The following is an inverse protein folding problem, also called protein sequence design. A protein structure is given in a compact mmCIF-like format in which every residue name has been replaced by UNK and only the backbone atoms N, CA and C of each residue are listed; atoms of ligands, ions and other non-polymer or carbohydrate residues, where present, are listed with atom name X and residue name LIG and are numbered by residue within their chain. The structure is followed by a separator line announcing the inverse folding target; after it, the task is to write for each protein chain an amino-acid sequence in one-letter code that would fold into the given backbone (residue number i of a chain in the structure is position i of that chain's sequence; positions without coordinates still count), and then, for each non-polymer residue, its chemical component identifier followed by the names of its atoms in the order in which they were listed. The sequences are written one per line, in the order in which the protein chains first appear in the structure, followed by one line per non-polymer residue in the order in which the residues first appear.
data_IF_557481385572
#
_entry.id   IF_557481385572
#
_cell.length_a   1.000
_cell.length_b   1.000
_cell.length_c   1.000
_cell.angle_alpha   90.00
_cell.angle_beta   90.00
_cell.angle_gamma   90.00
#
_symmetry.space_group_name_H-M   'P 1'
#
loop_
_entity.id
_entity.type
_entity.pdbx_description
1 polymer ?
#
# COMPACT_ATOMS: atom_id res chain seq x y z
N UNK A 1 42.03 102.33 -6.83
CA UNK A 1 42.36 101.06 -7.68
C UNK A 1 41.47 99.55 -7.13
N UNK A 2 40.16 99.65 -7.07
CA UNK A 2 39.78 98.27 -6.69
C UNK A 2 38.75 98.08 -8.33
N UNK A 3 39.16 96.45 -8.59
CA UNK A 3 38.71 96.29 -9.86
C UNK A 3 37.41 95.54 -9.55
N UNK A 4 36.36 96.03 -9.70
CA UNK A 4 34.65 95.25 -10.15
C UNK A 4 35.26 93.52 -10.59
N UNK A 5 35.28 92.58 -10.69
CA UNK A 5 34.77 91.28 -11.02
C UNK A 5 33.13 91.64 -10.84
N UNK A 6 33.03 91.13 -11.74
CA UNK A 6 31.29 91.12 -13.20
C UNK A 6 30.71 89.12 -12.34
N UNK A 7 29.79 89.26 -11.58
CA UNK A 7 28.98 88.21 -11.31
C UNK A 7 28.06 87.89 -12.25
N UNK A 8 28.02 87.69 -13.61
CA UNK A 8 26.78 87.53 -14.83
C UNK A 8 27.33 86.70 -15.42
N UNK A 9 26.23 85.41 -15.77
CA UNK A 9 26.40 84.71 -16.90
C UNK A 9 27.45 83.30 -16.65
N UNK A 10 26.84 82.16 -17.30
CA UNK A 10 26.90 80.56 -17.38
C UNK A 10 26.65 80.15 -15.89
N UNK A 11 25.83 78.59 -16.33
CA UNK A 11 25.42 78.28 -17.21
C UNK A 11 23.73 77.66 -17.05
N UNK A 12 22.60 78.19 -17.70
CA UNK A 12 21.25 77.40 -17.68
C UNK A 12 21.82 76.49 -19.25
N UNK A 13 21.22 75.04 -18.56
CA UNK A 13 21.46 73.83 -19.75
C UNK A 13 22.15 73.15 -19.35
N UNK A 14 21.56 71.99 -18.48
CA UNK A 14 21.32 70.55 -19.12
C UNK A 14 20.35 69.93 -18.05
N UNK A 15 19.30 70.40 -18.53
CA UNK A 15 17.82 69.40 -19.59
C UNK A 15 18.73 68.01 -19.54
N UNK A 16 17.55 66.89 -19.05
CA UNK A 16 17.81 65.43 -19.42
C UNK A 16 18.58 64.43 -19.25
N UNK A 17 19.16 63.78 -18.56
CA UNK A 17 19.54 62.60 -17.88
C UNK A 17 18.38 61.88 -17.35
N UNK A 18 17.39 61.63 -17.60
CA UNK A 18 16.52 60.57 -17.59
C UNK A 18 17.66 59.43 -17.22
N UNK A 19 17.54 59.71 -16.27
CA UNK A 19 17.53 58.15 -15.67
C UNK A 19 16.30 57.63 -15.39
N UNK A 20 15.78 57.28 -16.33
CA UNK A 20 14.42 55.70 -16.33
C UNK A 20 15.50 54.97 -16.40
N UNK A 21 16.09 54.48 -15.14
CA UNK A 21 16.19 53.47 -14.38
C UNK A 21 15.13 52.44 -14.30
N UNK A 22 15.10 51.62 -15.34
CA UNK A 22 13.84 50.80 -15.64
C UNK A 22 14.06 50.07 -14.23
N UNK A 23 13.14 50.35 -13.75
CA UNK A 23 12.41 49.45 -12.61
C UNK A 23 12.12 48.17 -13.36
N UNK A 24 13.23 47.59 -13.98
CA UNK A 24 12.70 46.11 -14.50
C UNK A 24 11.91 45.30 -12.82
N UNK A 25 10.80 44.92 -12.95
CA UNK A 25 9.68 44.96 -12.23
C UNK A 25 10.58 43.24 -12.19
N UNK A 26 11.13 42.66 -11.42
CA UNK A 26 12.14 41.93 -10.72
C UNK A 26 10.75 41.04 -10.42
N UNK A 27 10.10 40.66 -11.26
CA UNK A 27 8.42 39.79 -10.96
C UNK A 27 9.13 38.61 -9.67
N UNK A 28 9.07 38.91 -8.42
CA UNK A 28 10.49 37.86 -7.48
C UNK A 28 9.53 36.40 -7.88
N UNK A 29 10.07 35.36 -8.08
CA UNK A 29 9.61 34.30 -8.82
C UNK A 29 9.43 33.76 -7.14
N UNK A 30 9.80 33.79 -5.99
CA UNK A 30 9.43 33.63 -5.10
C UNK A 30 7.99 32.90 -4.44
N UNK A 31 6.73 34.25 -4.80
CA UNK A 31 5.38 33.20 -5.03
C UNK A 31 5.39 32.22 -5.71
N UNK A 32 5.54 31.91 -6.87
CA UNK A 32 5.40 31.28 -8.07
C UNK A 32 6.14 29.68 -7.37
N UNK A 33 7.51 30.09 -7.36
CA UNK A 33 7.85 28.71 -6.22
C UNK A 33 7.01 28.10 -5.25
N UNK A 34 6.80 29.11 -4.47
CA UNK A 34 5.54 28.63 -3.23
C UNK A 34 4.97 28.08 -3.35
N UNK A 35 3.83 28.27 -4.57
CA UNK A 35 2.64 27.81 -4.91
C UNK A 35 3.20 26.78 -5.20
N UNK A 36 4.21 26.13 -6.38
CA UNK A 36 4.45 25.22 -6.61
C UNK A 36 4.71 24.04 -5.54
N UNK A 37 5.95 24.68 -4.58
CA UNK A 37 6.00 23.60 -4.20
C UNK A 37 5.10 22.84 -3.08
N UNK A 38 4.18 23.64 -2.71
CA UNK A 38 2.61 23.90 -2.10
C UNK A 38 1.55 22.84 -2.84
N UNK A 39 1.65 22.69 -4.36
CA UNK A 39 0.97 21.99 -4.30
C UNK A 39 1.56 20.53 -5.03
N UNK A 40 2.70 20.48 -4.98
CA UNK A 40 3.81 19.09 -5.23
C UNK A 40 2.91 18.30 -3.65
N UNK A 41 3.42 19.03 -2.82
CA UNK A 41 2.87 18.61 -1.44
C UNK A 41 1.73 17.57 -1.09
N UNK A 42 0.14 18.99 -1.63
CA UNK A 42 -0.62 18.58 -1.56
C UNK A 42 -1.08 17.28 -2.23
N UNK A 43 -0.63 17.16 -3.51
CA UNK A 43 -0.51 16.14 -4.90
C UNK A 43 0.02 15.11 -4.05
N UNK A 44 1.01 15.17 -3.77
CA UNK A 44 1.79 13.75 -2.81
C UNK A 44 0.91 13.42 -1.47
N UNK A 45 0.19 14.07 -1.21
CA UNK A 45 -0.64 13.78 0.29
C UNK A 45 -2.05 13.07 0.01
N UNK A 46 -2.54 13.85 -0.99
CA UNK A 46 -3.68 13.61 -1.24
C UNK A 46 -3.48 11.58 -2.22
N UNK A 47 -2.30 11.68 -3.03
CA UNK A 47 -2.49 10.40 -3.56
C UNK A 47 -1.84 9.17 -2.74
N UNK A 48 -1.45 9.79 -1.51
CA UNK A 48 -1.05 8.81 -0.68
C UNK A 48 -2.19 8.33 0.43
N UNK A 49 -3.32 8.81 0.29
CA UNK A 49 -4.22 8.82 0.95
C UNK A 49 -5.26 8.19 0.25
N UNK A 50 -5.37 8.53 -0.64
CA UNK A 50 -5.84 7.84 -2.00
C UNK A 50 -5.70 5.97 -1.98
N UNK A 51 -4.05 5.86 -2.28
CA UNK A 51 -3.52 4.89 -2.31
C UNK A 51 -3.62 3.81 -1.22
N UNK A 52 -3.51 4.38 -0.28
CA UNK A 52 -3.91 3.87 1.70
C UNK A 52 -5.78 3.33 1.60
N UNK A 53 -6.40 4.64 0.84
CA UNK A 53 -7.77 3.85 1.14
C UNK A 53 -8.00 2.88 0.02
N UNK A 54 -7.47 3.06 -1.05
CA UNK A 54 -7.74 1.58 -2.13
C UNK A 54 -7.24 0.08 -1.59
N UNK A 55 -5.84 0.35 -0.75
CA UNK A 55 -5.45 -0.65 -0.29
C UNK A 55 -5.91 -1.47 1.36
N UNK A 56 -6.84 -0.45 1.85
CA UNK A 56 -7.59 -0.63 3.10
C UNK A 56 -7.84 -2.12 3.77
N UNK A 57 -8.59 -2.69 2.08
CA UNK A 57 -9.25 -3.65 2.39
C UNK A 57 -8.13 -5.12 2.99
N UNK A 58 -8.44 -5.54 4.31
CA UNK A 58 -7.88 -6.67 4.46
C UNK A 58 -8.96 -7.85 5.01
N UNK A 59 -8.26 -9.22 4.44
CA UNK A 59 -8.90 -10.22 4.84
C UNK A 59 -9.09 -10.93 5.86
N UNK A 60 -10.34 -11.13 6.68
CA UNK A 60 -10.54 -11.42 7.98
C UNK A 60 -10.87 -12.69 8.66
N UNK A 61 -11.63 -13.59 7.02
CA UNK A 61 -11.97 -14.50 7.56
C UNK A 61 -12.28 -15.48 6.32
N UNK A 62 -11.60 -16.71 5.90
CA UNK A 62 -12.06 -17.29 4.90
C UNK A 62 -12.93 -18.69 5.19
N UNK A 63 -13.90 -18.77 4.82
CA UNK A 63 -14.73 -20.00 4.81
C UNK A 63 -14.82 -20.54 3.56
N UNK A 64 -14.57 -22.04 3.75
CA UNK A 64 -14.55 -23.43 2.30
C UNK A 64 -15.64 -24.24 2.87
N UNK A 65 -16.51 -24.10 1.87
CA UNK A 65 -17.88 -25.15 1.62
C UNK A 65 -17.34 -26.24 0.56
N UNK A 66 -17.23 -27.24 0.61
CA UNK A 66 -17.76 -28.76 -0.28
C UNK A 66 -18.74 -28.15 -0.78
N UNK A 67 -19.22 -28.02 -2.16
CA UNK A 67 -20.27 -28.11 -3.38
C UNK A 67 -20.51 -29.17 -3.55
N UNK A 68 -19.60 -30.35 -2.94
CA UNK A 68 -20.17 -31.88 -3.22
C UNK A 68 -19.61 -33.05 -2.27
N UNK A 69 -20.62 -33.59 -1.57
CA UNK A 69 -20.12 -34.41 -0.57
C UNK A 69 -19.08 -35.57 -0.87
N UNK A 70 -19.40 -35.80 -2.20
CA UNK A 70 -18.16 -36.92 -2.97
C UNK A 70 -17.34 -36.53 -2.97
N UNK A 71 -16.84 -34.56 -3.30
CA UNK A 71 -15.85 -34.89 -4.12
C UNK A 71 -14.49 -34.41 -2.81
N UNK A 72 -15.20 -34.83 -1.43
CA UNK A 72 -13.85 -34.82 -0.34
C UNK A 72 -13.24 -35.46 -0.28
N UNK A 73 -12.11 -35.71 -0.21
CA UNK A 73 -11.11 -36.75 -0.44
C UNK A 73 -10.92 -37.96 0.43
N UNK A 74 -12.13 -39.00 0.59
CA UNK A 74 -11.67 -40.11 1.89
C UNK A 74 -11.06 -40.86 1.27
N UNK A 75 -9.97 -41.52 2.38
CA UNK A 75 -9.16 -42.65 3.19
C UNK A 75 -9.58 -43.77 2.12
N UNK A 76 -9.24 -43.73 1.01
CA UNK A 76 -9.85 -45.62 0.67
C UNK A 76 -9.23 -46.53 1.49
N UNK A 77 -10.31 -47.34 1.64
CA UNK A 77 -10.50 -48.54 2.46
C UNK A 77 -9.68 -49.39 1.76
N UNK A 78 -8.94 -49.98 2.85
CA UNK A 78 -7.52 -50.92 2.51
C UNK A 78 -8.14 -52.60 2.85
N UNK A 79 -8.17 -53.50 2.04
CA UNK A 79 -8.87 -54.09 2.08
C UNK A 79 -9.07 -55.53 3.22
N UNK A 80 -8.48 -55.04 4.16
CA UNK A 80 -7.72 -56.10 5.25
C UNK A 80 -8.02 -55.06 6.36
N UNK A 81 -8.13 -54.10 6.90
CA UNK A 81 -8.12 -53.10 8.01
C UNK A 81 -9.68 -51.99 7.47
N UNK A 82 -10.61 -52.66 8.70
CA UNK A 82 -11.83 -51.99 8.96
C UNK A 82 -11.28 -50.33 9.63
N UNK A 83 -10.60 -49.61 8.24
CA UNK A 83 -10.54 -47.94 8.65
C UNK A 83 -11.79 -47.55 8.58
N UNK A 84 -11.85 -46.66 9.97
CA UNK A 84 -12.84 -45.80 10.57
C UNK A 84 -13.30 -44.62 9.55
N UNK A 85 -14.03 -44.57 9.13
CA UNK A 85 -13.80 -43.30 7.83
C UNK A 85 -13.05 -42.51 8.55
N UNK A 86 -11.98 -41.76 8.04
CA UNK A 86 -11.27 -40.80 8.84
C UNK A 86 -11.64 -39.49 7.96
N UNK A 87 -12.04 -38.39 8.48
CA UNK A 87 -12.45 -36.97 7.53
C UNK A 87 -10.99 -36.61 7.59
N UNK A 88 -10.73 -35.91 6.04
CA UNK A 88 -9.47 -35.10 6.00
C UNK A 88 -9.24 -33.76 6.84
N UNK A 89 -7.54 -33.74 6.98
CA UNK A 89 -7.30 -32.65 8.21
C UNK A 89 -6.88 -31.33 7.29
N UNK A 90 -8.05 -30.79 7.28
CA UNK A 90 -7.69 -29.92 5.90
C UNK A 90 -6.97 -28.22 6.56
N UNK A 91 -6.16 -27.98 5.70
CA UNK A 91 -5.01 -26.95 5.79
C UNK A 91 -5.27 -25.65 4.88
N UNK A 92 -5.42 -24.41 5.65
CA UNK A 92 -5.63 -23.18 4.28
C UNK A 92 -4.31 -22.44 4.53
N UNK A 93 -3.71 -22.32 3.78
CA UNK A 93 -2.61 -21.70 3.29
C UNK A 93 -2.53 -20.56 2.18
N UNK A 94 -1.79 -19.16 2.71
CA UNK A 94 -2.37 -18.12 1.95
C UNK A 94 -0.61 -17.95 1.51
N UNK A 95 -0.78 -17.66 0.08
CA UNK A 95 0.63 -17.62 -0.77
C UNK A 95 0.32 -16.15 -1.15
N UNK A 96 1.47 -15.23 -0.58
CA UNK A 96 2.10 -13.76 -0.74
C UNK A 96 2.50 -13.64 -1.89
N UNK A 97 2.69 -12.10 -2.81
CA UNK A 97 2.95 -11.89 -3.94
C UNK A 97 4.65 -11.50 -3.64
N UNK A 98 5.21 -11.76 -2.43
CA UNK A 98 6.59 -11.52 -2.14
C UNK A 98 7.18 -13.22 -1.95
N UNK A 99 6.16 -13.81 -2.01
CA UNK A 99 6.83 -15.54 -1.78
C UNK A 99 6.48 -16.04 -0.96
N UNK A 100 5.92 -15.33 0.39
CA UNK A 100 5.95 -15.95 1.71
C UNK A 100 4.86 -16.34 1.63
N UNK A 101 4.71 -17.86 2.61
CA UNK A 101 3.08 -18.68 2.73
C UNK A 101 3.16 -18.58 4.37
N UNK A 102 1.62 -18.19 4.11
CA UNK A 102 1.40 -18.40 5.32
C UNK A 102 -0.18 -19.65 6.04
N UNK A 103 0.21 -20.05 7.11
CA UNK A 103 -0.26 -21.19 7.35
C UNK A 103 -1.43 -20.61 8.36
N UNK A 104 -2.79 -20.27 8.01
CA UNK A 104 -4.03 -20.36 8.84
C UNK A 104 -4.31 -20.82 9.85
N UNK A 105 -4.39 -22.26 9.98
CA UNK A 105 -4.58 -23.28 10.92
C UNK A 105 -5.07 -24.65 10.15
N UNK A 106 -5.22 -25.43 10.63
CA UNK A 106 -5.94 -27.02 10.51
C UNK A 106 -7.05 -27.09 11.12
N UNK A 107 -7.97 -28.21 10.28
CA UNK A 107 -9.34 -28.49 10.73
C UNK A 107 -9.23 -29.88 10.66
N UNK A 108 -8.77 -30.05 11.68
CA UNK A 108 -8.87 -31.59 12.21
C UNK A 108 -9.71 -32.52 11.50
N UNK A 109 -9.85 -33.98 11.17
CA UNK A 109 -10.84 -34.83 10.80
C UNK A 109 -12.32 -34.17 10.82
N UNK A 110 -12.38 -32.99 9.89
CA UNK A 110 -13.50 -32.27 9.60
C UNK A 110 -14.41 -32.18 8.40
N UNK A 111 -15.16 -32.48 7.94
CA UNK A 111 -16.10 -31.99 6.76
C UNK A 111 -15.87 -30.64 6.20
N UNK A 112 -15.97 -30.19 5.04
CA UNK A 112 -16.27 -29.13 4.49
C UNK A 112 -17.70 -29.06 4.17
N UNK A 113 -18.52 -30.02 4.15
CA UNK A 113 -20.10 -29.45 3.27
C UNK A 113 -21.02 -28.91 4.36
N UNK A 114 -20.11 -28.33 5.84
CA UNK A 114 -21.19 -27.43 6.46
C UNK A 114 -20.17 -26.17 6.48
N UNK A 115 -19.37 -25.95 5.35
CA UNK A 115 -18.59 -24.85 5.88
C UNK A 115 -17.60 -24.73 7.13
N UNK A 116 -15.75 -24.66 6.38
CA UNK A 116 -15.09 -24.22 7.54
C UNK A 116 -14.45 -23.23 7.29
N UNK A 117 -14.37 -22.78 8.67
CA UNK A 117 -14.08 -21.33 8.62
C UNK A 117 -12.99 -21.01 9.86
N UNK A 118 -11.56 -20.43 8.95
CA UNK A 118 -10.35 -19.44 9.39
C UNK A 118 -10.37 -18.13 9.87
N UNK A 119 -10.63 -17.84 10.76
CA UNK A 119 -10.46 -16.47 11.05
C UNK A 119 -9.19 -16.12 11.69
N UNK A 120 -8.79 -14.75 11.24
CA UNK A 120 -7.31 -14.32 11.19
C UNK A 120 -7.61 -13.68 12.22
N UNK A 121 -6.30 -13.37 12.99
CA UNK A 121 -5.81 -12.69 14.04
C UNK A 121 -5.55 -11.45 13.80
N UNK A 122 -4.91 -11.31 12.24
CA UNK A 122 -4.26 -9.99 11.95
C UNK A 122 -4.90 -10.07 10.85
N UNK A 123 -5.82 -8.98 9.88
CA UNK A 123 -6.07 -9.30 8.72
C UNK A 123 -4.91 -9.12 8.11
N UNK A 124 -5.32 -9.54 6.66
CA UNK A 124 -4.00 -10.02 5.45
C UNK A 124 -4.81 -9.10 4.34
N UNK A 125 -3.46 -7.89 4.14
CA UNK A 125 -4.24 -6.65 2.62
C UNK A 125 -4.35 -7.98 1.51
N UNK A 126 -5.51 -7.55 1.39
CA UNK A 126 -6.05 -8.43 0.15
C UNK A 126 -5.30 -8.28 -1.11
N UNK A 127 -4.85 -7.25 -1.43
CA UNK A 127 -3.81 -6.65 -2.70
C UNK A 127 -2.72 -7.00 -2.25
N UNK A 128 -2.07 -7.86 -1.24
CA UNK A 128 -0.32 -9.06 -1.32
C UNK A 128 -0.98 -10.35 -1.25
N UNK A 129 -2.21 -10.72 -1.62
CA UNK A 129 -2.59 -12.47 -1.47
C UNK A 129 -2.71 -12.45 -2.95
N UNK A 130 -1.71 -13.49 -3.66
CA UNK A 130 -1.81 -13.85 -5.00
C UNK A 130 -2.85 -15.04 -4.74
N UNK A 131 -2.71 -16.39 -3.90
CA UNK A 131 -3.67 -17.27 -3.98
C UNK A 131 -4.10 -17.93 -2.34
N UNK A 132 -4.89 -18.26 -1.97
CA UNK A 132 -5.19 -19.03 -1.15
C UNK A 132 -5.39 -20.62 -0.83
N UNK A 133 -5.24 -21.38 -0.86
CA UNK A 133 -5.10 -23.01 -1.12
C UNK A 133 -5.23 -23.39 0.08
N UNK A 134 -6.25 -24.70 -0.49
CA UNK A 134 -6.90 -25.55 0.49
C UNK A 134 -5.73 -26.36 -0.08
N UNK A 135 -5.09 -27.44 1.27
CA UNK A 135 -4.29 -28.78 1.36
C UNK A 135 -5.30 -29.55 2.32
N UNK A 136 -4.90 -30.96 1.92
CA UNK A 136 -5.02 -31.89 3.30
C UNK A 136 -3.45 -32.11 3.83
N UNK A 137 -3.49 -32.49 4.97
CA UNK A 137 -2.69 -32.79 5.86
C UNK A 137 -2.77 -34.13 6.31
N UNK A 138 -2.03 -34.91 5.31
CA UNK A 138 -1.40 -36.37 6.01
C UNK A 138 -0.35 -36.11 6.20
N UNK A 139 -0.45 -37.37 7.17
CA UNK A 139 0.84 -36.90 8.12
C UNK A 139 2.17 -37.26 7.53
N UNK A 140 2.44 -37.58 6.10
CA UNK A 140 3.60 -37.80 5.62
C UNK A 140 3.96 -36.89 4.26
N UNK A 141 2.48 -36.79 3.66
CA UNK A 141 2.96 -35.54 2.21
C UNK A 141 1.51 -34.24 2.27
N UNK A 142 1.76 -33.55 1.92
CA UNK A 142 0.36 -32.18 2.40
C UNK A 142 0.38 -32.45 0.76
N UNK A 143 -1.23 -32.70 0.37
CA UNK A 143 -1.58 -32.67 -0.75
C UNK A 143 -2.26 -31.61 -1.08
N UNK A 144 -2.30 -30.85 -2.25
CA UNK A 144 -3.20 -29.73 -2.40
C UNK A 144 -4.17 -29.72 -2.89
N UNK A 145 -5.35 -29.66 -2.73
CA UNK A 145 -6.68 -29.76 -2.76
C UNK A 145 -6.97 -29.05 -4.14
N UNK A 146 -6.99 -27.69 -4.01
CA UNK A 146 -7.29 -26.59 -5.12
C UNK A 146 -6.43 -25.54 -4.23
N UNK A 147 -6.30 -24.55 -5.50
CA UNK A 147 -5.72 -23.36 -5.02
C UNK A 147 -6.82 -21.94 -5.83
N UNK A 148 -7.11 -20.98 -5.07
CA UNK A 148 -8.00 -19.52 -5.59
C UNK A 148 -7.50 -18.66 -5.39
N UNK A 149 -8.05 -17.47 -6.59
CA UNK A 149 -7.50 -16.22 -6.34
C UNK A 149 -8.02 -15.32 -5.55
N UNK A 150 -7.94 -14.22 -4.92
CA UNK A 150 -8.95 -13.29 -4.50
C UNK A 150 -9.09 -12.46 -5.03
N UNK A 151 -10.27 -12.55 -6.50
CA UNK A 151 -10.89 -11.84 -6.96
C UNK A 151 -12.29 -11.12 -6.47
N UNK A 152 -13.11 -11.95 -6.13
CA UNK A 152 -14.38 -11.27 -5.64
C UNK A 152 -14.57 -11.87 -4.14
N UNK A 153 -15.70 -11.87 -3.55
CA UNK A 153 -15.97 -11.84 -2.44
C UNK A 153 -16.15 -13.72 -2.25
N UNK A 154 -16.40 -14.39 -3.51
CA UNK A 154 -16.46 -15.65 -3.46
C UNK A 154 -16.21 -16.25 -4.73
N UNK A 155 -15.11 -17.32 -4.45
CA UNK A 155 -14.78 -17.98 -5.42
C UNK A 155 -15.07 -19.41 -5.67
N UNK A 156 -15.17 -20.00 -6.40
CA UNK A 156 -15.51 -21.65 -6.56
C UNK A 156 -13.92 -21.82 -7.43
N UNK A 157 -13.58 -23.73 -7.29
CA UNK A 157 -12.67 -23.91 -7.87
C UNK A 157 -12.68 -25.26 -7.13
N UNK A 158 -12.37 -26.69 -8.13
CA UNK A 158 -12.54 -27.91 -8.08
C UNK A 158 -13.67 -28.42 -7.09
N UNK A 159 -14.50 -28.21 -7.09
CA UNK A 159 -15.57 -28.73 -6.17
C UNK A 159 -15.99 -28.24 -4.82
N UNK A 160 -14.77 -27.27 -4.51
CA UNK A 160 -14.82 -25.82 -3.81
C UNK A 160 -15.68 -24.54 -3.32
N UNK A 161 -16.25 -23.99 -2.72
CA UNK A 161 -16.33 -22.47 -2.54
C UNK A 161 -15.64 -22.12 -1.20
N UNK A 162 -15.14 -20.77 -2.12
CA UNK A 162 -14.02 -20.13 -1.19
C UNK A 162 -14.86 -18.77 -1.03
N UNK A 163 -15.30 -18.52 0.51
CA UNK A 163 -15.99 -17.31 0.76
C UNK A 163 -14.45 -16.46 1.64
N UNK A 164 -14.78 -14.90 1.09
CA UNK A 164 -13.89 -14.26 1.49
C UNK A 164 -14.62 -13.12 2.28
N UNK A 165 -14.40 -12.83 3.67
CA UNK A 165 -14.84 -11.82 4.09
C UNK A 165 -13.65 -10.95 4.60
N UNK A 166 -13.53 -9.81 3.85
CA UNK A 166 -12.98 -8.37 4.31
C UNK A 166 -13.24 -7.62 5.15
N UNK A 167 -12.53 -6.77 5.90
CA UNK A 167 -12.83 -5.74 6.40
C UNK A 167 -12.06 -4.61 5.96
N UNK A 168 -12.82 -3.01 5.79
CA UNK A 168 -11.70 -1.70 5.61
C UNK A 168 -11.15 -1.67 6.94
N UNK A 169 -9.62 -1.61 7.23
CA UNK A 169 -8.77 -0.92 7.99
C UNK A 169 -7.83 0.11 7.58
N UNK A 170 -7.75 1.25 8.25
CA UNK A 170 -6.74 2.13 7.68
C UNK A 170 -5.53 1.83 7.83
N UNK A 171 -5.30 0.97 8.97
CA UNK A 171 -3.96 0.74 9.37
C UNK A 171 -3.08 -0.21 8.42
N UNK A 172 -3.92 -1.10 7.88
CA UNK A 172 -3.56 -2.01 6.57
C UNK A 172 -3.11 -1.46 5.76
N UNK A 173 -4.29 0.10 4.64
CA UNK A 173 -4.13 0.45 3.78
C UNK A 173 -2.31 1.67 3.94
N UNK A 174 -2.03 2.24 5.87
CA UNK A 174 -1.32 2.69 5.79
C UNK A 174 0.14 1.93 5.54
N UNK A 175 -0.13 0.71 6.19
CA UNK A 175 1.12 -0.38 6.11
C UNK A 175 1.35 -0.67 4.43
N UNK A 176 0.56 -1.05 4.28
CA UNK A 176 0.52 -1.25 2.49
C UNK A 176 1.07 -0.65 1.76
N UNK A 177 1.04 1.26 1.69
CA UNK A 177 1.30 2.25 0.86
C UNK A 177 2.78 2.17 1.17
N UNK A 178 3.07 2.18 2.60
CA UNK A 178 5.01 2.24 2.81
C UNK A 178 5.57 0.81 2.30
N UNK A 179 5.23 -0.58 2.24
CA UNK A 179 5.45 -1.68 1.61
C UNK A 179 5.87 -1.13 -0.28
N UNK A 180 5.42 0.03 -0.41
CA UNK A 180 5.00 0.16 -1.65
C UNK A 180 6.28 0.97 -2.40
N UNK A 181 6.91 0.94 -3.44
CA UNK A 181 8.38 1.74 -4.55
C UNK A 181 7.83 3.23 -4.02
N UNK A 182 6.88 3.49 -4.12
CA UNK A 182 6.13 5.13 -3.85
C UNK A 182 6.46 5.73 -2.63
N UNK A 183 5.49 4.84 -1.58
CA UNK A 183 5.15 5.00 -0.51
C UNK A 183 7.25 5.13 0.66
N UNK A 184 7.59 4.27 -0.17
CA UNK A 184 9.02 4.02 0.35
C UNK A 184 10.01 5.42 0.02
N UNK A 185 9.96 5.86 -1.13
CA UNK A 185 10.53 6.72 -1.82
C UNK A 185 9.95 8.34 -0.99
N UNK A 186 8.54 8.32 -1.07
CA UNK A 186 8.24 9.42 -0.01
C UNK A 186 8.28 9.44 1.38
N UNK A 187 8.31 8.18 1.93
CA UNK A 187 9.36 8.30 2.87
C UNK A 187 10.38 8.59 3.40
N UNK A 188 11.28 8.57 2.34
CA UNK A 188 12.80 8.65 2.17
C UNK A 188 12.73 9.99 2.10
N UNK A 189 12.48 10.71 1.26
CA UNK A 189 12.73 12.13 0.94
C UNK A 189 12.19 12.90 2.12
N UNK A 190 11.17 12.38 3.17
CA UNK A 190 10.44 13.18 4.04
C UNK A 190 11.48 13.07 5.26
N UNK A 191 12.50 11.78 5.30
CA UNK A 191 12.97 11.91 6.16
C UNK A 191 14.10 12.72 5.74
N UNK A 192 14.85 12.86 4.97
CA UNK A 192 15.84 12.98 3.94
C UNK A 192 16.09 14.85 4.42
N UNK A 193 14.32 15.17 4.13
CA UNK A 193 14.44 16.52 4.45
C UNK A 193 14.49 16.64 5.67
N UNK A 194 14.09 16.05 6.82
CA UNK A 194 13.94 16.09 8.41
C UNK A 194 15.37 16.59 8.74
N UNK A 195 15.93 15.63 7.93
CA UNK A 195 17.53 15.25 8.88
C UNK A 195 18.31 16.51 8.23
N UNK A 196 17.98 17.18 7.12
CA UNK A 196 18.81 18.49 6.74
C UNK A 196 18.18 19.41 7.48
N UNK A 197 16.71 19.83 7.84
CA UNK A 197 16.57 21.06 9.11
C UNK A 197 17.17 20.72 10.28
N UNK A 198 17.50 19.57 10.85
CA UNK A 198 17.87 18.99 12.40
C UNK A 198 19.74 19.91 11.87
N UNK A 199 19.91 19.22 10.77
CA UNK A 199 21.36 19.08 11.03
C UNK A 199 21.55 20.92 10.50
N UNK A 200 21.03 21.95 9.66
CA UNK A 200 20.90 23.16 9.80
C UNK A 200 20.78 24.15 10.98
N UNK A 201 20.04 23.61 11.71
CA UNK A 201 19.40 23.74 13.36
C UNK A 201 20.82 23.73 14.25
N UNK A 202 22.02 22.77 13.92
CA UNK A 202 22.84 22.29 15.21
C UNK A 202 24.39 23.17 14.27
N UNK A 203 24.06 23.41 13.09
CA UNK A 203 25.31 23.77 12.19
C UNK A 203 25.48 25.82 12.46
N UNK A 204 24.28 26.00 12.80
CA UNK A 204 23.60 27.55 13.29
C UNK A 204 24.30 27.81 14.89
#
# INVERSE_FOLDING_TARGET
MHIAVDRSKVSYMTEEQSDRTRSGSTHSAWPMTRLICFGIILLSVISCVVIAAFRSNGLIQVTVTALNPEVEPRDHNLPFIKQQESLPDYELVVNYSNGLITNLGTKPNSSAVQGLTWRLNEPIPVCEIVGVRLQDQDKLISDVITEVQVTSDSTEADGYQFDFQTEHSVAIGVQSFFRTPIGVAISAAFFVAVLIIIFSVFIF
#
